data_IF_775034839967
#
_entry.id   IF_775034839967
#
_cell.length_a   1.000
_cell.length_b   1.000
_cell.length_c   1.000
_cell.angle_alpha   90.00
_cell.angle_beta   90.00
_cell.angle_gamma   90.00
#
_symmetry.space_group_name_H-M   'P 1'
#
loop_
_entity.id
_entity.type
_entity.pdbx_description
1 polymer ?
#
# COMPACT_ATOMS: atom_id res chain seq x y z
N UNK A 1 -2.17 -11.43 1.05
CA UNK A 1 -3.43 -11.24 1.14
C UNK A 1 -3.97 -10.46 -0.29
N UNK A 2 -4.73 -11.57 -1.65
CA UNK A 2 -5.12 -10.57 -2.66
C UNK A 2 -6.63 -10.84 -2.54
N UNK A 3 -7.19 -9.40 -2.44
CA UNK A 3 -8.41 -8.88 -2.21
C UNK A 3 -9.62 -9.96 -3.98
N UNK A 4 -10.73 -10.33 -3.10
CA UNK A 4 -11.50 -10.76 -3.54
C UNK A 4 -12.40 -10.09 -4.36
N UNK A 5 -12.92 -10.38 -5.57
CA UNK A 5 -14.03 -9.20 -6.00
C UNK A 5 -14.82 -8.65 -5.16
N UNK A 6 -15.05 -7.00 -4.92
CA UNK A 6 -15.68 -6.39 -4.08
C UNK A 6 -15.39 -4.74 -4.54
N UNK A 7 -15.76 -4.32 -3.17
CA UNK A 7 -16.55 -2.42 -3.24
C UNK A 7 -14.97 -2.15 -3.54
N UNK A 8 -14.11 -2.49 -2.93
CA UNK A 8 -12.39 -1.79 -3.69
C UNK A 8 -11.86 -2.37 -4.66
N UNK A 9 -12.14 -3.63 -5.48
CA UNK A 9 -11.85 -3.99 -6.36
C UNK A 9 -12.37 -3.50 -7.61
N UNK A 10 -13.69 -3.07 -7.62
CA UNK A 10 -14.39 -2.59 -8.70
C UNK A 10 -13.79 -1.44 -9.30
N UNK A 11 -13.47 -0.58 -8.52
CA UNK A 11 -12.77 0.74 -8.72
C UNK A 11 -11.31 0.79 -9.63
N UNK A 12 -10.93 -0.87 -9.79
CA UNK A 12 -9.27 -0.92 -10.95
C UNK A 12 -10.63 -1.58 -11.71
N UNK A 13 -9.74 -1.31 -13.25
CA UNK A 13 -9.91 -2.10 -14.66
C UNK A 13 -10.09 -3.46 -14.07
N UNK A 14 -10.46 -4.36 -15.01
CA UNK A 14 -10.83 -6.12 -14.58
C UNK A 14 -9.18 -6.49 -14.49
N UNK A 15 -8.32 -6.12 -15.38
CA UNK A 15 -6.89 -6.47 -15.09
C UNK A 15 -6.14 -5.69 -13.90
N UNK A 16 -6.84 -5.10 -13.34
CA UNK A 16 -5.90 -4.99 -12.08
C UNK A 16 -5.80 -5.58 -10.84
N UNK A 17 -4.94 -5.77 -10.03
CA UNK A 17 -5.13 -6.68 -8.79
C UNK A 17 -5.24 -5.68 -7.64
N UNK A 18 -5.36 -5.66 -6.70
CA UNK A 18 -5.44 -5.08 -5.12
C UNK A 18 -5.06 -6.25 -4.35
N UNK A 19 -3.63 -6.19 -3.46
CA UNK A 19 -2.97 -7.04 -2.53
C UNK A 19 -2.95 -6.23 -1.01
N UNK A 20 -2.86 -6.88 -0.20
CA UNK A 20 -3.09 -5.97 1.20
C UNK A 20 -2.36 -6.87 2.25
N UNK A 21 -1.14 -6.25 3.08
CA UNK A 21 -0.29 -6.99 3.94
C UNK A 21 -0.14 -5.57 5.27
N UNK A 22 -0.05 -6.27 6.23
CA UNK A 22 0.26 -5.75 7.80
C UNK A 22 1.37 -5.47 8.04
N UNK A 23 2.23 -5.95 7.40
CA UNK A 23 3.37 -5.79 7.27
C UNK A 23 4.07 -4.13 7.67
N UNK A 24 5.24 -3.87 8.35
CA UNK A 24 5.28 -2.79 8.79
C UNK A 24 7.02 -2.49 9.18
N UNK A 25 8.00 -3.64 9.25
CA UNK A 25 9.35 -3.55 9.21
C UNK A 25 9.87 -4.05 8.08
N UNK A 26 11.76 -3.88 8.25
CA UNK A 26 12.66 -4.65 7.09
C UNK A 26 12.12 -5.55 7.15
N UNK A 27 11.77 -7.14 7.89
CA UNK A 27 12.10 -7.93 7.48
C UNK A 27 10.68 -8.55 6.32
N UNK A 28 9.25 -7.69 6.61
CA UNK A 28 8.24 -7.48 6.05
C UNK A 28 8.60 -6.94 4.82
N UNK A 29 8.98 -5.51 4.32
CA UNK A 29 9.85 -5.27 3.56
C UNK A 29 10.33 -6.02 2.29
N UNK A 30 11.20 -6.82 3.36
CA UNK A 30 12.20 -7.93 2.06
C UNK A 30 11.24 -9.19 1.49
N UNK A 31 10.22 -9.72 2.21
CA UNK A 31 9.27 -10.57 2.27
C UNK A 31 8.96 -9.66 0.76
N UNK A 32 8.09 -8.60 1.07
CA UNK A 32 6.88 -7.82 -0.39
C UNK A 32 8.04 -7.68 -1.19
N UNK A 33 9.07 -7.40 -1.29
CA UNK A 33 10.02 -7.24 -2.23
C UNK A 33 9.74 -8.88 -3.03
N UNK A 34 10.18 -9.61 -2.48
CA UNK A 34 10.68 -10.92 -2.95
C UNK A 34 9.16 -11.62 -3.68
N UNK A 35 7.81 -10.92 -3.27
CA UNK A 35 6.69 -11.14 -3.70
C UNK A 35 6.53 -10.43 -4.78
N UNK A 36 6.99 -9.32 -4.80
CA UNK A 36 7.15 -8.33 -5.96
C UNK A 36 7.50 -8.92 -7.17
N UNK A 37 8.69 -9.42 -7.03
CA UNK A 37 9.53 -10.33 -7.92
C UNK A 37 8.75 -11.20 -8.42
N UNK A 38 8.40 -12.48 -7.73
CA UNK A 38 7.85 -13.63 -8.16
C UNK A 38 6.70 -13.58 -8.18
N UNK A 39 5.62 -12.98 -7.68
CA UNK A 39 3.79 -12.94 -7.44
C UNK A 39 3.39 -11.88 -8.31
N UNK A 40 3.84 -10.71 -8.31
CA UNK A 40 3.21 -9.76 -9.29
C UNK A 40 3.69 -9.34 -10.40
N UNK A 41 4.62 -10.44 -11.44
CA UNK A 41 4.73 -10.46 -12.24
C UNK A 41 5.43 -9.39 -13.32
N UNK A 42 6.35 -8.45 -12.41
CA UNK A 42 6.98 -7.39 -13.30
C UNK A 42 6.31 -6.59 -13.16
N UNK A 43 4.67 -6.67 -12.81
CA UNK A 43 4.06 -5.17 -13.05
C UNK A 43 4.38 -4.25 -12.33
N UNK A 44 3.79 -2.78 -13.09
CA UNK A 44 4.29 -1.68 -11.80
C UNK A 44 3.35 -1.80 -10.97
N UNK A 45 4.11 -1.15 -9.63
CA UNK A 45 3.46 -2.26 -8.28
C UNK A 45 3.08 0.03 -7.78
N UNK A 46 2.52 -0.06 -7.62
CA UNK A 46 1.66 1.26 -7.07
C UNK A 46 1.31 0.74 -5.37
N UNK A 47 1.94 1.47 -4.67
CA UNK A 47 1.74 1.21 -2.81
C UNK A 47 1.14 2.21 -2.51
N UNK A 48 0.25 2.03 -2.02
CA UNK A 48 -0.38 2.65 -0.77
C UNK A 48 -0.30 2.27 0.70
N UNK A 49 0.55 3.43 1.53
CA UNK A 49 0.85 2.87 2.89
C UNK A 49 0.37 3.89 4.21
N UNK A 50 -0.13 3.21 4.85
CA UNK A 50 -0.76 3.54 6.03
C UNK A 50 0.26 3.11 7.12
N UNK A 51 1.17 3.93 8.57
CA UNK A 51 1.60 3.50 9.17
C UNK A 51 1.72 4.22 10.49
N UNK A 52 1.99 4.05 11.61
CA UNK A 52 2.28 4.28 13.29
C UNK A 52 3.74 4.59 13.03
N UNK A 53 3.65 5.88 13.88
CA UNK A 53 4.38 6.76 14.55
C UNK A 53 5.81 5.58 14.87
N UNK A 54 5.04 4.86 15.49
CA UNK A 54 6.59 3.91 16.20
C UNK A 54 7.16 2.93 15.24
N UNK A 55 7.11 2.80 13.79
CA UNK A 55 7.62 1.91 12.96
C UNK A 55 8.52 3.06 11.91
N UNK A 56 9.18 2.03 11.43
CA UNK A 56 10.21 3.07 10.09
C UNK A 56 9.79 3.12 9.09
N UNK A 57 9.08 3.90 7.93
CA UNK A 57 8.68 3.80 6.58
C UNK A 57 10.14 3.63 5.99
N UNK A 58 11.36 4.14 6.15
CA UNK A 58 12.40 3.50 5.50
C UNK A 58 13.01 2.61 5.42
N UNK A 59 13.26 1.81 6.92
CA UNK A 59 13.56 0.78 6.78
C UNK A 59 12.18 -0.66 5.87
N UNK A 60 11.23 -0.09 5.92
CA UNK A 60 10.03 -0.93 5.67
C UNK A 60 10.31 -1.04 4.01
N UNK A 61 10.51 0.09 3.60
CA UNK A 61 10.23 0.62 1.99
C UNK A 61 11.67 0.05 1.57
N UNK A 62 12.99 0.79 2.03
CA UNK A 62 13.78 0.14 1.49
C UNK A 62 14.30 -1.18 0.46
N UNK A 63 13.90 -2.11 0.36
CA UNK A 63 13.36 -3.19 -0.16
C UNK A 63 13.00 -3.72 -1.45
N UNK A 64 11.34 -2.75 -0.92
CA UNK A 64 10.34 -2.16 -2.18
C UNK A 64 10.63 -1.26 -3.48
N UNK A 65 11.55 -0.26 -2.78
CA UNK A 65 11.69 0.92 -3.54
C UNK A 65 12.19 0.43 -5.14
N UNK A 66 12.78 -0.57 -5.70
CA UNK A 66 13.55 -0.67 -7.07
C UNK A 66 11.92 -1.24 -7.93
N UNK A 67 10.75 -1.41 -7.22
CA UNK A 67 9.43 -2.02 -7.69
C UNK A 67 8.47 -1.23 -7.79
N UNK A 68 8.88 -0.05 -6.91
CA UNK A 68 7.19 0.57 -6.78
C UNK A 68 7.35 1.86 -8.14
N UNK A 69 6.51 1.68 -8.62
CA UNK A 69 6.44 3.00 -9.61
C UNK A 69 5.66 4.38 -8.96
N UNK A 70 5.11 4.00 -8.16
CA UNK A 70 4.08 5.30 -7.29
C UNK A 70 4.00 5.03 -6.19
N UNK A 71 4.03 5.88 -4.93
CA UNK A 71 3.43 5.96 -3.78
C UNK A 71 2.55 6.41 -2.91
N UNK A 72 1.42 6.28 -2.53
CA UNK A 72 0.51 6.98 -2.06
C UNK A 72 0.64 6.99 -0.15
N UNK A 73 0.40 8.05 0.30
CA UNK A 73 0.81 8.05 2.08
C UNK A 73 -0.53 8.13 2.06
N UNK A 74 -1.18 7.83 3.10
CA UNK A 74 -2.73 7.63 4.16
C UNK A 74 -2.54 8.02 5.49
N UNK A 75 -3.61 8.36 5.83
CA UNK A 75 -3.56 8.59 7.42
C UNK A 75 -4.00 7.58 7.83
N UNK A 76 -4.34 6.33 8.50
CA UNK A 76 -4.54 5.34 8.93
C UNK A 76 -6.41 5.88 9.55
N UNK A 77 -7.64 6.06 8.90
CA UNK A 77 -8.90 6.31 9.68
C UNK A 77 -8.76 5.89 11.12
N UNK A 78 -9.12 6.79 11.99
CA UNK A 78 -9.27 6.75 13.89
C UNK A 78 -8.45 6.35 14.43
N UNK A 79 -7.20 6.59 13.91
CA UNK A 79 -6.27 6.32 14.64
C UNK A 79 -5.00 7.25 14.62
N UNK A 80 -4.96 7.81 15.83
CA UNK A 80 -4.12 8.72 16.37
C UNK A 80 -2.98 8.80 15.86
N UNK A 81 -2.19 7.28 16.73
CA UNK A 81 -0.53 7.21 16.44
C UNK A 81 -0.15 7.07 15.22
N UNK A 82 -0.84 7.34 13.43
CA UNK A 82 -0.99 7.40 12.77
C UNK A 82 0.41 8.51 11.92
N UNK A 83 1.04 7.99 11.02
CA UNK A 83 1.94 9.05 10.29
C UNK A 83 1.31 9.59 9.34
N UNK A 84 1.03 10.65 9.85
CA UNK A 84 -0.05 11.87 8.45
C UNK A 84 0.57 11.45 7.30
N UNK A 85 -0.57 11.69 6.32
CA UNK A 85 -0.29 11.07 4.63
C UNK A 85 1.07 12.11 4.26
N UNK A 86 0.65 13.57 4.25
CA UNK A 86 1.61 14.42 3.68
C UNK A 86 3.23 13.71 4.30
N UNK A 87 3.57 13.73 5.56
CA UNK A 87 4.90 13.06 6.07
C UNK A 87 5.08 11.96 5.59
N UNK A 88 4.52 11.02 5.19
CA UNK A 88 4.54 9.51 4.74
C UNK A 88 4.88 9.92 3.30
N UNK A 89 4.38 10.79 2.60
CA UNK A 89 4.93 10.79 1.12
C UNK A 89 5.69 11.88 0.75
N UNK A 90 6.09 12.72 1.72
CA UNK A 90 7.60 13.61 1.91
C UNK A 90 8.76 12.39 2.28
N UNK A 91 8.91 11.63 3.17
CA UNK A 91 9.51 10.61 3.84
C UNK A 91 10.02 9.70 2.20
N UNK A 92 8.63 9.07 1.61
CA UNK A 92 8.80 8.31 0.17
C UNK A 92 9.95 8.99 -0.63
N UNK A 93 9.58 10.19 -1.09
CA UNK A 93 10.60 11.46 -1.61
C UNK A 93 11.97 11.30 -1.59
N UNK A 94 12.41 11.16 -0.16
CA UNK A 94 13.69 11.40 0.08
C UNK A 94 14.22 9.94 -0.06
N UNK A 95 13.35 8.88 -0.36
CA UNK A 95 14.05 7.66 -0.94
C UNK A 95 13.84 7.84 -2.12
N UNK A 96 13.75 8.54 -3.10
CA UNK A 96 13.60 8.64 -4.60
C UNK A 96 12.21 8.20 -5.41
N UNK A 97 11.20 8.26 -4.47
CA UNK A 97 9.83 7.52 -5.14
C UNK A 97 9.21 8.95 -5.94
N UNK A 98 8.57 8.69 -6.29
CA UNK A 98 7.27 9.22 -7.33
C UNK A 98 5.99 9.15 -6.25
N UNK A 99 5.97 9.83 -5.10
CA UNK A 99 5.21 9.90 -4.27
C UNK A 99 3.92 11.54 -3.82
N UNK A 100 2.83 10.86 -3.37
CA UNK A 100 1.66 11.96 -2.97
C UNK A 100 1.13 11.80 -1.87
N UNK A 101 0.58 12.37 -0.79
CA UNK A 101 -0.66 12.13 0.23
C UNK A 101 -2.14 12.15 -0.62
N UNK A 102 -3.17 11.22 0.20
CA UNK A 102 -4.42 10.64 -0.64
C UNK A 102 -5.32 11.16 1.13
N UNK A 103 -6.03 11.49 0.96
CA UNK A 103 -7.02 12.24 1.86
C UNK A 103 -7.64 10.62 2.71
N UNK A 104 -7.72 9.59 1.51
CA UNK A 104 -8.13 8.10 1.79
C UNK A 104 -7.82 6.89 1.10
N UNK A 105 -8.30 5.90 1.37
CA UNK A 105 -7.21 4.80 1.00
C UNK A 105 -8.66 4.51 -0.83
N UNK A 106 -9.84 5.21 -0.91
CA UNK A 106 -10.85 4.98 -1.90
C UNK A 106 -9.91 5.41 -3.21
N UNK A 107 -9.59 7.28 -2.01
CA UNK A 107 -8.98 7.58 -3.41
C UNK A 107 -7.75 7.59 -3.88
N UNK A 108 -6.69 6.64 -3.13
CA UNK A 108 -5.21 6.35 -3.28
C UNK A 108 -5.55 5.45 -4.11
N UNK A 109 -6.76 4.46 -4.41
CA UNK A 109 -7.02 3.22 -4.94
C UNK A 109 -7.18 3.72 -6.44
N UNK A 110 -7.79 5.32 -6.54
CA UNK A 110 -8.24 5.62 -7.79
C UNK A 110 -7.32 5.92 -8.47
N UNK A 111 -6.75 7.05 -7.89
CA UNK A 111 -5.20 7.35 -8.09
C UNK A 111 -4.43 6.55 -8.82
N UNK A 112 -4.22 5.60 -8.15
CA UNK A 112 -3.18 4.19 -8.12
C UNK A 112 -3.77 3.15 -9.55
N UNK A 113 -5.17 3.28 -9.96
CA UNK A 113 -6.32 2.50 -10.50
C UNK A 113 -5.30 2.69 -12.30
N UNK A 114 -4.72 1.80 -12.96
CA UNK A 114 -4.37 1.50 -14.02
C UNK A 114 -4.79 0.51 -14.45
N UNK A 115 -4.79 0.04 -16.08
CA UNK A 115 -4.84 -1.15 -16.21
C UNK A 115 -4.26 -2.41 -16.26
N UNK A 116 -2.95 -1.98 -15.83
CA UNK A 116 -1.81 -3.06 -15.74
C UNK A 116 -1.18 -3.39 -14.27
N UNK A 117 -1.93 -2.41 -13.28
CA UNK A 117 -0.73 -1.87 -12.03
C UNK A 117 -1.81 -3.25 -11.75
N UNK A 118 -0.32 -3.33 -10.56
CA UNK A 118 -0.85 -3.77 -9.29
C UNK A 118 -0.66 -3.64 -8.06
N UNK A 119 -2.07 -3.22 -7.38
CA UNK A 119 -2.02 -1.94 -5.78
C UNK A 119 -1.82 -3.04 -4.27
N UNK A 120 -0.98 -2.42 -3.96
CA UNK A 120 -0.32 -3.00 -2.84
C UNK A 120 -0.58 -2.10 -1.41
N UNK A 121 -1.38 -2.37 -0.71
CA UNK A 121 -1.62 -1.62 0.66
C UNK A 121 -0.71 -2.19 1.57
N UNK A 122 -0.74 -1.82 2.61
CA UNK A 122 0.85 -1.96 3.70
C UNK A 122 0.94 -0.87 4.60
N UNK A 123 1.79 -1.43 5.67
CA UNK A 123 2.66 -0.50 6.50
C UNK A 123 1.78 -0.84 7.76
N UNK A 124 0.82 -1.36 7.82
CA UNK A 124 -0.05 -1.61 9.36
C UNK A 124 -0.96 -3.22 9.63
N UNK A 125 -0.68 -3.30 10.71
CA UNK A 125 -2.38 -4.37 10.35
C UNK A 125 -3.96 -3.33 10.62
N UNK A 126 -3.86 -2.32 10.98
CA UNK A 126 -4.88 -1.72 11.26
C UNK A 126 -5.19 -1.37 10.14
N UNK A 127 -4.54 -0.60 9.32
CA UNK A 127 -5.27 -0.60 7.64
C UNK A 127 -5.39 -1.79 7.09
N UNK A 128 -4.49 -2.92 7.40
CA UNK A 128 -5.19 -4.05 6.51
C UNK A 128 -6.51 -4.33 7.01
N UNK A 129 -6.90 -4.46 7.98
CA UNK A 129 -8.10 -4.80 8.64
C UNK A 129 -9.28 -3.95 8.33
N UNK A 130 -8.75 -2.34 8.07
CA UNK A 130 -9.79 -1.63 7.57
C UNK A 130 -10.23 -1.58 5.88
N UNK A 131 -9.30 -2.30 5.23
CA UNK A 131 -8.51 -2.32 3.88
C UNK A 131 -9.86 -3.40 3.69
N UNK A 132 -9.66 -4.62 4.50
CA UNK A 132 -10.33 -5.66 4.10
C UNK A 132 -11.83 -5.91 4.32
N UNK A 133 -12.72 -4.78 5.92
CA UNK A 133 -13.63 -4.35 6.06
C UNK A 133 -14.13 -3.39 4.70
N UNK A 134 -13.30 -2.76 4.52
CA UNK A 134 -14.02 -2.22 3.12
C UNK A 134 -14.18 -2.80 1.76
N UNK A 135 -13.63 -3.91 1.76
CA UNK A 135 -13.81 -4.74 0.17
C UNK A 135 -14.83 -5.88 1.03
N UNK A 136 -15.77 -6.01 2.47
CA UNK A 136 -16.42 -7.08 2.46
C UNK A 136 -15.50 -7.89 3.12
N UNK A 137 -14.68 -8.17 3.04
CA UNK A 137 -13.77 -9.37 3.42
C UNK A 137 -13.38 -9.49 5.23
N UNK A 138 -12.98 -10.37 5.47
CA UNK A 138 -12.16 -10.57 6.67
C UNK A 138 -10.79 -11.34 6.71
N UNK A 139 -10.16 -11.22 7.59
CA UNK A 139 -8.88 -11.91 7.69
C UNK A 139 -8.50 -13.36 7.56
N UNK A 140 -8.31 -13.68 6.63
CA UNK A 140 -7.75 -15.59 6.52
C UNK A 140 -6.65 -16.29 6.83
#
# INVERSE_FOLDING_TARGET
QRLAPGPLTSILPPEGQVWVDGGHNAAAGAVLADAARECFGFRPLQLIVGMLKTKSLEEFLAPLVPFVERFWGITIAGESNSIPAAILAKQARCLGLVAEPSPDLETAIKFASTSTSCVLICGSLYLAGQTLAANNETLT
#
